data_IF_988587483991
#
_entry.id   IF_988587483991
#
_cell.length_a   1.000
_cell.length_b   1.000
_cell.length_c   1.000
_cell.angle_alpha   90.00
_cell.angle_beta   90.00
_cell.angle_gamma   90.00
#
_symmetry.space_group_name_H-M   'P 1'
#
loop_
_entity.id
_entity.type
_entity.pdbx_description
1 polymer ?
#
# COMPACT_ATOMS: atom_id res chain seq x y z
N UNK A 1 44.57 24.21 -10.75
CA UNK A 1 43.15 22.74 -10.79
C UNK A 1 42.81 23.10 -9.41
N UNK A 2 41.22 23.21 -9.86
CA UNK A 2 39.97 22.95 -8.20
C UNK A 2 39.52 21.78 -8.23
N UNK A 3 39.47 20.85 -7.38
CA UNK A 3 38.91 19.67 -7.52
C UNK A 3 37.06 20.06 -7.03
N UNK A 4 36.18 19.39 -8.57
CA UNK A 4 34.92 19.60 -7.81
C UNK A 4 34.80 18.73 -6.46
N UNK A 5 33.96 19.82 -5.69
CA UNK A 5 33.40 19.25 -4.61
C UNK A 5 32.23 18.22 -4.79
N UNK A 6 31.93 17.00 -4.43
CA UNK A 6 30.92 16.56 -4.44
C UNK A 6 28.94 17.00 -4.26
N UNK A 7 28.56 16.46 -5.01
CA UNK A 7 26.70 16.84 -4.83
C UNK A 7 26.78 15.86 -3.20
N UNK A 8 25.84 17.47 -2.12
CA UNK A 8 25.89 17.47 -1.17
C UNK A 8 24.56 16.19 -1.00
N UNK A 9 24.77 15.07 -0.20
CA UNK A 9 23.78 13.84 0.08
C UNK A 9 22.85 14.75 1.14
N UNK A 10 21.52 15.00 0.42
CA UNK A 10 20.82 15.45 1.33
C UNK A 10 20.93 14.17 2.29
N UNK A 11 19.97 14.61 4.04
CA UNK A 11 20.15 13.33 4.99
C UNK A 11 18.32 12.69 4.36
N UNK A 12 18.90 11.69 4.40
CA UNK A 12 18.06 10.23 4.72
C UNK A 12 16.89 10.90 6.12
N UNK A 13 15.76 10.87 5.76
CA UNK A 13 15.12 10.63 7.32
C UNK A 13 15.42 9.73 8.17
N UNK A 14 15.74 9.38 8.87
CA UNK A 14 15.98 8.52 9.59
C UNK A 14 14.52 7.77 10.36
N UNK A 15 14.42 7.15 9.72
CA UNK A 15 13.33 6.11 9.72
C UNK A 15 13.94 4.81 10.56
N UNK A 16 13.27 4.75 11.90
CA UNK A 16 13.89 3.34 12.76
C UNK A 16 13.07 1.62 12.61
N UNK A 17 12.68 1.84 10.81
CA UNK A 17 12.48 0.55 10.39
C UNK A 17 13.12 -0.26 10.19
N UNK A 18 14.06 -0.99 11.16
CA UNK A 18 15.26 -2.08 10.19
C UNK A 18 14.40 -3.21 9.61
N UNK A 19 13.72 -2.89 8.05
CA UNK A 19 13.24 -3.91 7.37
C UNK A 19 14.31 -4.72 6.48
N UNK A 20 14.40 -5.77 6.37
CA UNK A 20 14.75 -6.40 5.84
C UNK A 20 14.75 -6.86 4.62
N UNK A 21 13.77 -5.88 3.90
CA UNK A 21 13.08 -5.44 2.46
C UNK A 21 14.29 -4.31 1.90
N UNK A 22 15.14 -5.29 0.46
CA UNK A 22 15.61 -4.11 0.00
C UNK A 22 15.19 -2.99 -0.30
N UNK A 23 15.81 -1.49 -0.55
CA UNK A 23 14.96 -0.41 -0.45
C UNK A 23 14.81 -0.14 -2.38
N UNK A 24 15.60 -1.10 -2.97
CA UNK A 24 15.75 -1.06 -4.51
C UNK A 24 15.26 -2.39 -4.82
N UNK A 25 14.76 -2.47 -6.53
CA UNK A 25 14.57 -3.81 -7.14
C UNK A 25 13.18 -4.60 -6.52
N UNK A 26 12.39 -3.75 -6.26
CA UNK A 26 11.05 -3.60 -5.45
C UNK A 26 9.85 -4.01 -6.43
N UNK A 27 10.38 -3.64 -7.78
CA UNK A 27 9.19 -3.47 -8.66
C UNK A 27 8.65 -4.77 -9.15
N UNK A 28 8.98 -5.77 -8.82
CA UNK A 28 8.75 -7.18 -9.33
C UNK A 28 8.05 -7.94 -8.07
N UNK A 29 8.23 -7.36 -6.65
CA UNK A 29 7.61 -8.06 -5.99
C UNK A 29 6.25 -8.16 -5.47
N UNK A 30 5.70 -9.21 -5.12
CA UNK A 30 3.94 -8.82 -4.84
C UNK A 30 3.80 -7.58 -4.11
N UNK A 31 4.23 -7.10 -3.10
CA UNK A 31 3.64 -5.93 -2.54
C UNK A 31 3.49 -4.84 -3.41
N UNK A 32 3.97 -4.77 -4.52
CA UNK A 32 4.62 -3.58 -5.38
C UNK A 32 3.39 -3.97 -6.63
N UNK A 33 2.89 -4.75 -6.59
CA UNK A 33 1.92 -5.48 -7.09
C UNK A 33 0.42 -4.80 -6.81
N UNK A 34 0.17 -5.23 -5.23
CA UNK A 34 -0.69 -5.07 -4.06
C UNK A 34 -0.75 -3.36 -3.83
N UNK A 35 0.34 -2.51 -3.79
CA UNK A 35 0.32 -1.54 -3.82
C UNK A 35 -0.19 0.08 -5.15
N UNK A 36 0.50 -1.03 -6.23
CA UNK A 36 -0.76 -0.48 -7.70
C UNK A 36 -2.11 -0.61 -7.36
N UNK A 37 -2.65 -1.52 -6.68
CA UNK A 37 -4.04 -2.08 -7.03
C UNK A 37 -4.52 -0.98 -5.92
N UNK A 38 -4.04 -0.42 -4.31
CA UNK A 38 -4.23 0.95 -3.74
C UNK A 38 -4.31 2.18 -4.88
N UNK A 39 -3.48 2.34 -5.30
CA UNK A 39 -3.02 3.54 -6.29
C UNK A 39 -3.83 3.58 -7.17
N UNK A 40 -4.47 2.74 -7.67
CA UNK A 40 -5.47 2.55 -8.77
C UNK A 40 -6.98 2.94 -8.02
N UNK A 41 -7.22 2.16 -6.71
CA UNK A 41 -8.08 2.91 -6.18
C UNK A 41 -8.43 3.98 -5.54
N UNK A 42 -7.32 5.21 -5.46
CA UNK A 42 -6.93 6.25 -5.18
C UNK A 42 -7.35 7.44 -6.31
N UNK A 43 -6.50 6.76 -7.37
CA UNK A 43 -6.93 7.52 -9.17
C UNK A 43 -8.19 7.10 -9.81
N UNK A 44 -8.74 6.47 -9.34
CA UNK A 44 -9.68 6.18 -9.90
C UNK A 44 -10.85 6.41 -9.20
N UNK A 45 -11.28 6.56 -7.45
CA UNK A 45 -12.32 6.84 -6.58
C UNK A 45 -11.78 7.74 -5.69
N UNK A 46 -10.88 7.92 -5.41
CA UNK A 46 -10.30 8.65 -4.47
C UNK A 46 -10.77 9.78 -3.41
N UNK A 47 -11.80 9.93 -3.84
CA UNK A 47 -12.81 11.69 -3.27
C UNK A 47 -14.31 11.02 -3.22
N UNK A 48 -14.37 9.45 -3.43
CA UNK A 48 -15.94 8.77 -3.32
C UNK A 48 -15.45 7.96 -1.49
N UNK A 49 -16.83 8.21 -1.48
CA UNK A 49 -17.22 7.87 0.29
C UNK A 49 -17.48 6.20 0.13
N UNK A 50 -16.89 6.16 0.79
CA UNK A 50 -16.75 4.58 0.78
C UNK A 50 -17.76 3.84 1.80
N UNK A 51 -17.98 4.26 2.64
CA UNK A 51 -18.68 4.71 4.53
C UNK A 51 -18.75 5.58 5.14
N UNK A 52 -19.47 5.21 5.95
CA UNK A 52 -19.82 6.08 7.24
C UNK A 52 -18.98 5.64 8.09
N UNK A 53 -18.86 6.15 9.28
CA UNK A 53 -18.28 5.61 10.91
C UNK A 53 -18.56 7.03 11.65
N UNK A 54 -19.65 6.02 12.40
CA UNK A 54 -19.78 6.93 13.78
C UNK A 54 -18.55 7.32 14.78
N UNK A 55 -18.76 8.82 15.13
CA UNK A 55 -17.61 9.37 16.24
C UNK A 55 -18.30 9.17 17.33
N UNK A 56 -17.51 9.84 18.45
CA UNK A 56 -17.49 9.56 19.14
C UNK A 56 -18.87 10.37 20.00
N UNK A 57 -19.85 11.10 19.35
CA UNK A 57 -20.87 11.96 19.70
C UNK A 57 -22.44 10.83 19.01
N UNK A 58 -22.17 9.94 18.35
CA UNK A 58 -22.66 9.40 17.57
C UNK A 58 -23.31 10.00 16.13
N UNK A 59 -22.48 10.82 15.70
CA UNK A 59 -22.51 11.75 14.45
C UNK A 59 -21.55 10.80 13.38
N UNK A 60 -22.51 9.97 12.14
CA UNK A 60 -21.71 9.48 10.98
C UNK A 60 -21.16 10.30 10.16
N UNK A 61 -19.55 9.94 10.59
CA UNK A 61 -18.49 10.90 9.46
C UNK A 61 -18.77 9.64 8.04
N UNK A 62 -18.54 10.61 6.89
CA UNK A 62 -18.25 9.89 6.06
C UNK A 62 -16.61 9.82 5.75
N UNK A 63 -16.16 8.49 5.06
CA UNK A 63 -15.19 8.23 4.95
C UNK A 63 -14.60 7.68 3.44
N UNK A 64 -14.28 8.71 3.17
CA UNK A 64 -13.49 8.68 1.34
C UNK A 64 -12.65 7.38 1.38
N UNK A 65 -12.33 6.96 0.04
CA UNK A 65 -11.26 6.08 -0.48
C UNK A 65 -9.73 6.73 0.24
N UNK A 66 -9.39 8.19 -0.32
CA UNK A 66 -8.04 8.75 0.51
C UNK A 66 -8.00 8.47 1.82
N UNK A 67 -8.69 8.83 2.61
CA UNK A 67 -9.11 9.23 4.24
C UNK A 67 -8.79 7.71 4.75
N UNK A 68 -9.39 6.22 3.86
CA UNK A 68 -9.68 5.27 4.61
C UNK A 68 -7.85 4.69 4.09
N UNK A 69 -7.04 4.63 2.87
CA UNK A 69 -6.13 4.08 2.50
C UNK A 69 -4.91 4.64 3.22
N UNK A 70 -4.98 6.06 3.57
CA UNK A 70 -4.20 7.19 3.99
C UNK A 70 -3.89 6.65 5.98
N UNK A 71 -5.14 6.64 6.43
CA UNK A 71 -5.19 6.42 7.87
C UNK A 71 -4.53 5.06 8.11
N UNK A 72 -5.14 4.05 7.33
CA UNK A 72 -4.61 2.55 7.80
C UNK A 72 -2.98 2.69 7.52
N UNK A 73 -2.55 2.82 6.31
CA UNK A 73 -1.18 2.91 6.52
C UNK A 73 -0.42 3.87 7.13
N UNK A 74 -0.75 4.96 7.95
CA UNK A 74 -0.17 5.54 8.98
C UNK A 74 -0.58 4.78 10.40
N UNK A 75 -1.32 4.69 10.63
CA UNK A 75 -1.73 3.71 11.79
C UNK A 75 -0.58 2.20 12.41
N UNK A 76 -0.34 1.63 10.69
CA UNK A 76 0.58 0.70 11.00
C UNK A 76 2.11 1.50 10.77
N UNK A 77 2.21 2.54 10.45
CA UNK A 77 3.32 3.25 10.30
C UNK A 77 4.01 2.96 9.06
N UNK A 78 3.54 2.64 8.55
CA UNK A 78 2.95 2.51 6.77
C UNK A 78 3.45 3.00 5.33
N UNK A 79 4.02 3.43 4.73
CA UNK A 79 3.94 4.02 3.34
C UNK A 79 4.18 3.52 2.38
N UNK A 80 3.72 3.99 1.14
CA UNK A 80 3.84 3.02 0.06
C UNK A 80 5.41 3.30 -0.30
N UNK A 81 5.95 2.12 -1.12
CA UNK A 81 7.63 1.99 -1.35
C UNK A 81 7.69 2.39 -2.32
N UNK A 82 7.07 2.36 -3.33
CA UNK A 82 7.12 3.97 -4.88
C UNK A 82 7.06 5.18 -4.59
N UNK A 83 8.41 5.62 -4.92
CA UNK A 83 8.26 7.15 -4.63
C UNK A 83 7.23 7.82 -5.27
N UNK A 84 7.23 7.65 -6.45
CA UNK A 84 5.87 8.17 -7.20
C UNK A 84 4.32 8.23 -6.62
N UNK A 85 4.31 6.87 -6.21
CA UNK A 85 2.96 6.67 -5.69
C UNK A 85 2.89 7.05 -4.25
N UNK A 86 3.94 7.40 -3.27
CA UNK A 86 3.92 7.93 -2.23
C UNK A 86 3.34 9.49 -2.72
N UNK A 87 4.13 10.16 -3.61
CA UNK A 87 3.40 11.61 -3.99
C UNK A 87 2.31 12.07 -4.43
N UNK A 88 1.76 10.96 -4.90
CA UNK A 88 0.66 10.81 -5.43
C UNK A 88 -0.56 10.63 -4.80
N UNK A 89 -0.35 10.11 -3.60
CA UNK A 89 -1.07 9.36 -2.46
C UNK A 89 -0.94 11.00 -1.44
N UNK A 90 0.18 11.58 -1.43
CA UNK A 90 0.05 12.45 -0.87
C UNK A 90 -0.23 13.92 -1.37
N UNK A 91 -0.49 14.24 -2.46
CA UNK A 91 -1.23 15.29 -3.39
C UNK A 91 -2.70 14.60 -3.59
N UNK A 92 -2.85 13.66 -3.31
CA UNK A 92 -4.62 13.15 -3.33
C UNK A 92 -4.97 13.29 -2.19
N UNK A 93 -4.33 13.44 -0.91
CA UNK A 93 -4.37 13.85 0.58
C UNK A 93 -5.08 15.35 0.85
N UNK A 94 -3.78 16.16 -0.06
CA UNK A 94 -3.97 17.82 -0.10
C UNK A 94 -5.08 18.71 -0.63
N UNK A 95 -5.53 17.51 -1.84
CA UNK A 95 -6.47 18.31 -2.32
C UNK A 95 -7.86 17.35 -1.93
N UNK A 96 -7.74 16.43 -1.28
CA UNK A 96 -9.34 16.07 -1.12
C UNK A 96 -10.01 16.98 -0.55
N UNK A 97 -10.36 17.94 0.20
CA UNK A 97 -11.04 19.25 0.62
C UNK A 97 -11.61 20.47 -0.58
N UNK A 98 -10.88 20.05 -1.21
CA UNK A 98 -10.57 20.94 -2.72
C UNK A 98 -12.58 20.80 -3.36
N UNK A 99 -12.96 22.12 -3.28
CA UNK A 99 -14.46 22.18 -3.93
C UNK A 99 -14.19 21.06 -5.41
N UNK A 100 -15.15 20.41 -5.70
CA UNK A 100 -15.03 19.95 -7.30
C UNK A 100 -14.16 19.07 -7.13
N UNK A 101 -13.23 18.45 -6.43
CA UNK A 101 -12.17 17.82 -6.74
C UNK A 101 -12.59 16.75 -7.35
N UNK A 102 -11.83 15.73 -8.22
CA UNK A 102 -12.60 14.44 -8.34
C UNK A 102 -10.99 13.72 -9.01
N UNK A 103 -10.63 12.86 -8.33
CA UNK A 103 -9.24 12.41 -8.25
C UNK A 103 -8.70 12.14 -9.88
N UNK A 104 -9.56 10.91 -10.74
CA UNK A 104 -9.29 10.79 -11.36
C UNK A 104 -8.97 11.82 -12.50
N UNK A 105 -9.76 12.88 -12.92
CA UNK A 105 -9.49 14.09 -13.48
C UNK A 105 -8.29 14.88 -12.92
N UNK A 106 -8.13 14.97 -11.71
CA UNK A 106 -6.91 15.71 -11.58
C UNK A 106 -5.67 15.11 -12.08
N UNK A 107 -5.26 13.76 -11.56
CA UNK A 107 -4.30 13.16 -11.71
C UNK A 107 -3.81 12.78 -13.53
N UNK A 108 -5.31 12.30 -14.06
CA UNK A 108 -4.90 12.63 -15.73
C UNK A 108 -4.78 13.66 -16.11
N UNK A 109 -4.64 15.11 -15.66
CA UNK A 109 -4.45 16.42 -16.27
C UNK A 109 -3.16 16.98 -15.53
N UNK A 110 -2.64 16.52 -14.83
CA UNK A 110 -1.28 16.62 -13.91
C UNK A 110 -0.29 17.05 -14.56
N UNK A 111 0.36 18.35 -14.37
CA UNK A 111 1.84 18.73 -14.64
C UNK A 111 2.46 17.90 -15.07
N UNK A 112 2.39 17.14 -14.37
CA UNK A 112 4.10 16.00 -14.26
C UNK A 112 3.71 14.72 -15.15
N UNK A 113 4.64 15.30 -16.08
CA UNK A 113 3.97 14.21 -17.25
C UNK A 113 4.08 12.08 -16.39
N UNK A 114 4.83 12.21 -15.41
CA UNK A 114 5.15 10.98 -14.98
C UNK A 114 3.85 10.45 -14.00
N UNK A 115 3.39 11.47 -13.27
CA UNK A 115 2.14 11.44 -12.76
C UNK A 115 0.75 10.91 -13.75
N UNK A 116 0.84 11.82 -14.62
CA UNK A 116 -0.13 12.09 -15.37
C UNK A 116 -0.22 10.16 -16.46
N UNK A 117 1.09 9.87 -17.21
CA UNK A 117 1.14 8.88 -17.32
C UNK A 117 1.13 8.09 -16.52
N UNK A 118 0.91 7.26 -15.35
CA UNK A 118 0.95 6.31 -14.61
C UNK A 118 -0.90 6.10 -13.90
N UNK A 119 -1.30 7.69 -14.16
CA UNK A 119 -2.45 7.86 -13.81
C UNK A 119 -3.79 7.10 -14.88
N UNK A 120 -2.77 7.45 -16.28
CA UNK A 120 -3.43 6.91 -17.25
C UNK A 120 -3.85 6.19 -17.57
N UNK A 121 -2.53 4.99 -17.10
CA UNK A 121 -2.55 3.28 -16.97
C UNK A 121 -3.18 3.02 -15.90
N UNK A 122 -3.29 3.68 -14.83
CA UNK A 122 -4.28 2.98 -13.79
C UNK A 122 -5.85 3.27 -13.73
N UNK A 123 -5.93 4.72 -14.66
CA UNK A 123 -7.41 4.61 -15.35
C UNK A 123 -8.35 3.79 -16.39
N UNK A 124 -6.76 3.43 -17.20
CA UNK A 124 -7.36 2.53 -18.48
C UNK A 124 -7.22 0.84 -18.18
N UNK A 125 -6.57 0.53 -17.23
CA UNK A 125 -6.86 -1.11 -16.82
C UNK A 125 -8.32 -1.55 -16.45
N UNK A 126 -8.67 -1.87 -17.38
CA UNK A 126 -10.55 -2.65 -16.96
C UNK A 126 -10.09 -4.30 -16.30
N UNK A 127 -9.09 -4.32 -15.19
CA UNK A 127 -8.99 -4.97 -14.67
C UNK A 127 -10.30 -5.41 -13.22
N UNK A 128 -11.20 -5.67 -13.88
CA UNK A 128 -12.63 -5.58 -13.10
C UNK A 128 -11.82 -6.66 -12.44
N UNK A 129 -11.71 -6.35 -10.95
CA UNK A 129 -11.04 -7.59 -9.64
C UNK A 129 -12.27 -8.26 -9.18
N UNK A 130 -13.48 -8.00 -9.90
CA UNK A 130 -14.48 -8.76 -9.37
C UNK A 130 -14.53 -10.28 -10.37
N UNK A 131 -13.59 -11.22 -10.18
CA UNK A 131 -14.06 -12.36 -10.96
C UNK A 131 -14.91 -13.38 -10.26
N UNK A 132 -16.32 -12.85 -10.25
CA UNK A 132 -17.62 -13.36 -9.59
C UNK A 132 -19.26 -13.04 -10.69
N UNK A 133 -18.82 -13.50 -12.01
CA UNK A 133 -19.76 -13.20 -12.63
C UNK A 133 -20.27 -14.32 -13.37
N UNK A 134 -21.16 -15.38 -12.69
CA UNK A 134 -21.73 -16.22 -13.56
C UNK A 134 -22.95 -15.62 -14.40
N UNK A 135 -23.20 -16.32 -15.74
CA UNK A 135 -24.03 -15.49 -16.30
C UNK A 135 -25.55 -15.41 -16.19
N UNK A 136 -26.04 -14.06 -15.94
CA UNK A 136 -27.07 -13.61 -15.89
C UNK A 136 -27.17 -12.16 -15.44
N UNK A 137 -26.22 -12.15 -14.26
CA UNK A 137 -26.29 -10.35 -13.20
C UNK A 137 -25.67 -9.58 -14.22
N UNK A 138 -26.13 -8.59 -13.40
CA UNK A 138 -26.07 -6.92 -13.57
C UNK A 138 -24.21 -6.67 -13.28
N UNK A 139 -23.84 -6.11 -13.93
CA UNK A 139 -22.26 -6.05 -13.67
C UNK A 139 -22.27 -4.56 -12.49
N UNK A 140 -21.99 -5.75 -11.53
CA UNK A 140 -21.82 -4.83 -10.31
C UNK A 140 -20.19 -3.96 -10.46
N UNK A 141 -20.06 -2.61 -10.85
CA UNK A 141 -18.71 -2.10 -10.43
C UNK A 141 -18.06 -2.02 -9.23
N UNK A 142 -16.68 -1.62 -9.40
CA UNK A 142 -15.93 -1.85 -8.36
C UNK A 142 -15.81 -0.43 -7.34
N UNK A 143 -17.04 0.45 -7.87
CA UNK A 143 -17.42 2.11 -6.77
C UNK A 143 -18.35 1.49 -6.68
N UNK A 144 -19.00 0.66 -6.70
CA UNK A 144 -20.12 -0.11 -5.89
C UNK A 144 -19.86 -0.56 -4.60
N UNK A 145 -18.61 -1.27 -4.67
CA UNK A 145 -17.94 -2.35 -4.13
C UNK A 145 -16.91 -1.49 -2.94
N UNK A 146 -16.46 -0.63 -3.07
CA UNK A 146 -15.76 0.62 -2.73
C UNK A 146 -15.19 -0.02 -0.81
N UNK A 147 -16.58 -0.13 -0.04
CA UNK A 147 -16.56 -0.81 1.28
C UNK A 147 -15.91 -1.87 1.54
N UNK A 148 -16.42 -3.25 0.41
CA UNK A 148 -15.76 -4.28 0.70
C UNK A 148 -14.28 -4.47 0.02
N UNK A 149 -14.09 -3.87 -1.20
CA UNK A 149 -12.36 -3.63 -1.90
C UNK A 149 -11.71 -3.02 -1.48
N UNK A 150 -11.55 -1.80 -1.50
CA UNK A 150 -10.09 -0.54 -0.77
C UNK A 150 -9.67 -1.90 0.55
N UNK A 151 -10.81 -2.20 1.86
CA UNK A 151 -10.23 -3.01 3.16
C UNK A 151 -9.76 -4.42 2.40
N UNK A 152 -10.17 -5.01 2.12
CA UNK A 152 -9.45 -5.89 1.10
C UNK A 152 -8.29 -5.85 0.81
N UNK A 153 -7.81 -4.79 -0.29
CA UNK A 153 -6.65 -4.20 -1.07
C UNK A 153 -5.95 -3.99 0.21
N UNK A 154 -5.81 -3.49 1.02
CA UNK A 154 -5.44 -3.31 2.38
C UNK A 154 -4.54 -4.34 3.23
N UNK A 155 -5.33 -4.92 3.35
CA UNK A 155 -5.07 -6.50 4.20
C UNK A 155 -4.25 -6.77 3.39
N UNK A 156 -4.51 -7.27 2.10
CA UNK A 156 -3.68 -7.71 0.83
C UNK A 156 -2.24 -7.52 1.09
N UNK A 157 -2.58 -6.14 0.99
CA UNK A 157 -1.02 -5.30 0.33
C UNK A 157 -0.06 -5.37 1.90
N UNK A 158 -0.93 -5.43 3.17
CA UNK A 158 -0.14 -5.41 4.40
C UNK A 158 0.59 -6.27 4.79
N UNK A 159 -0.18 -7.55 4.52
CA UNK A 159 0.15 -8.87 4.19
C UNK A 159 1.64 -9.63 3.20
N UNK A 160 1.17 -8.78 2.32
CA UNK A 160 2.64 -8.52 1.28
C UNK A 160 3.90 -8.34 2.04
N UNK A 161 3.69 -7.26 2.18
CA UNK A 161 4.42 -6.64 3.23
C UNK A 161 5.37 -7.65 4.33
N UNK A 162 4.79 -7.94 4.94
CA UNK A 162 5.10 -8.81 6.68
C UNK A 162 5.98 -10.29 5.37
N UNK A 163 4.97 -10.92 4.62
CA UNK A 163 5.75 -11.89 4.33
C UNK A 163 6.76 -11.65 3.07
N UNK A 164 6.88 -10.46 2.55
CA UNK A 164 8.54 -10.45 1.95
C UNK A 164 9.40 -10.15 3.56
N UNK A 165 8.98 -9.10 4.26
CA UNK A 165 9.86 -9.00 5.34
C UNK A 165 10.46 -10.63 5.80
N UNK A 166 9.71 -11.15 6.06
CA UNK A 166 9.72 -12.80 6.82
C UNK A 166 10.65 -13.65 5.55
N UNK A 167 10.43 -12.87 4.57
CA UNK A 167 11.30 -14.18 3.56
C UNK A 167 12.74 -13.42 4.15
N UNK A 168 13.35 -12.20 3.58
CA UNK A 168 14.31 -11.45 3.57
C UNK A 168 15.20 -11.53 4.95
N UNK A 169 14.09 -11.94 6.03
CA UNK A 169 14.73 -12.03 7.37
C UNK A 169 15.11 -13.54 7.53
N UNK A 170 14.55 -14.69 7.12
CA UNK A 170 15.10 -15.71 6.93
C UNK A 170 16.36 -15.84 6.07
N UNK A 171 16.47 -14.88 4.51
CA UNK A 171 17.92 -14.82 3.90
C UNK A 171 18.85 -14.27 4.35
N UNK A 172 18.37 -13.45 5.86
CA UNK A 172 19.74 -12.82 6.26
C UNK A 172 20.03 -13.91 7.39
N UNK A 173 19.75 -14.98 7.54
CA UNK A 173 20.76 -16.35 8.52
C UNK A 173 21.37 -17.28 7.52
N UNK A 174 21.22 -16.99 6.30
CA UNK A 174 21.94 -17.69 5.29
C UNK A 174 23.52 -16.71 4.78
N UNK A 175 23.77 -15.44 5.55
CA UNK A 175 24.71 -15.09 5.45
C UNK A 175 25.69 -15.46 6.45
N UNK A 176 27.01 -15.89 6.09
CA UNK A 176 28.19 -16.63 6.73
C UNK A 176 28.18 -15.78 7.74
N UNK A 177 28.44 -14.18 7.83
CA UNK A 177 28.99 -13.48 9.19
C UNK A 177 27.73 -13.32 10.16
N UNK A 178 26.36 -14.08 9.87
CA UNK A 178 25.31 -13.93 10.70
C UNK A 178 25.67 -15.45 11.36
N UNK A 179 25.61 -16.43 10.34
CA UNK A 179 25.67 -17.82 10.80
C UNK A 179 26.45 -18.35 11.45
N UNK A 180 27.63 -17.32 11.56
CA UNK A 180 28.79 -18.08 12.47
C UNK A 180 28.75 -16.71 13.78
N UNK A 181 28.07 -16.15 14.28
CA UNK A 181 27.16 -15.67 14.96
C UNK A 181 26.04 -16.31 16.05
N UNK A 182 25.97 -16.99 16.92
CA UNK A 182 24.76 -17.47 17.97
C UNK A 182 23.77 -16.24 18.19
N UNK A 183 24.32 -15.19 18.41
CA UNK A 183 23.72 -14.00 19.14
C UNK A 183 23.12 -13.21 17.86
N UNK A 184 23.41 -13.22 16.75
CA UNK A 184 22.73 -12.36 15.47
C UNK A 184 22.11 -13.27 14.93
N UNK A 185 22.32 -14.73 15.22
CA UNK A 185 20.98 -15.61 14.56
C UNK A 185 19.86 -15.71 15.53
N UNK A 186 20.32 -15.53 16.46
CA UNK A 186 18.62 -15.51 17.51
C UNK A 186 18.52 -14.53 17.59
N UNK A 187 18.90 -13.23 17.13
CA UNK A 187 18.17 -11.91 17.69
C UNK A 187 17.31 -12.01 15.80
N UNK A 188 17.86 -12.15 14.69
CA UNK A 188 17.03 -12.69 13.83
C UNK A 188 15.91 -13.64 13.21
N UNK A 189 16.26 -14.65 14.70
CA UNK A 189 15.33 -15.52 15.00
C UNK A 189 13.82 -15.31 15.86
N UNK A 190 14.13 -13.99 16.63
CA UNK A 190 13.34 -13.99 17.49
C UNK A 190 12.23 -12.98 16.55
N UNK A 191 13.05 -11.97 15.76
CA UNK A 191 12.40 -10.90 14.74
C UNK A 191 11.39 -12.06 13.98
N UNK A 192 11.77 -12.84 13.69
CA UNK A 192 10.97 -13.89 12.61
C UNK A 192 9.78 -14.09 13.38
N UNK A 193 9.99 -14.41 14.61
CA UNK A 193 8.76 -15.31 15.40
C UNK A 193 8.02 -13.73 15.68
N UNK A 194 7.83 -12.87 16.01
CA UNK A 194 7.39 -11.57 15.71
C UNK A 194 6.69 -11.14 15.15
N UNK A 195 7.42 -11.49 13.77
CA UNK A 195 6.55 -11.23 12.26
C UNK A 195 5.58 -12.25 11.85
N UNK A 196 5.59 -13.25 12.36
CA UNK A 196 4.86 -14.60 12.26
C UNK A 196 3.55 -14.43 13.27
N UNK A 197 3.63 -14.12 14.35
CA UNK A 197 2.40 -13.48 14.98
C UNK A 197 1.90 -12.76 14.64
N UNK A 198 2.22 -11.20 13.85
CA UNK A 198 1.58 -11.06 13.22
C UNK A 198 0.79 -11.23 11.53
N UNK A 199 1.83 -12.32 10.94
CA UNK A 199 1.05 -12.79 10.05
C UNK A 199 -0.04 -13.75 10.24
N UNK A 200 -0.10 -14.94 11.21
CA UNK A 200 -1.34 -15.95 11.65
C UNK A 200 -2.31 -14.81 11.10
N UNK A 201 -2.92 -13.90 12.26
CA UNK A 201 -4.20 -13.64 12.12
C UNK A 201 -4.90 -12.71 11.11
N UNK A 202 -3.73 -11.65 10.48
CA UNK A 202 -3.26 -10.83 9.33
C UNK A 202 -4.16 -12.07 8.04
N UNK A 203 -3.40 -13.38 8.02
CA UNK A 203 -3.83 -14.03 6.86
C UNK A 203 -4.79 -15.07 7.04
N UNK A 204 -5.49 -15.40 8.33
CA UNK A 204 -6.68 -15.93 8.96
C UNK A 204 -7.89 -14.54 8.16
N UNK A 205 -7.42 -13.50 8.55
CA UNK A 205 -8.58 -12.77 8.32
C UNK A 205 -8.72 -12.35 6.92
N UNK A 206 -7.67 -12.19 5.85
CA UNK A 206 -7.76 -12.23 4.64
C UNK A 206 -8.35 -13.80 4.05
N UNK A 207 -7.98 -14.94 4.74
CA UNK A 207 -8.74 -15.98 4.09
C UNK A 207 -10.04 -16.46 4.04
N UNK A 208 -10.67 -15.76 5.53
CA UNK A 208 -12.10 -16.12 6.20
C UNK A 208 -13.26 -15.50 5.22
N UNK A 209 -12.18 -14.15 4.62
CA UNK A 209 -13.30 -13.46 3.57
C UNK A 209 -12.89 -14.25 2.49
N UNK A 210 -12.67 -15.03 2.13
CA UNK A 210 -13.04 -16.16 0.53
C UNK A 210 -13.93 -16.76 1.27
N UNK A 211 -14.29 -17.63 1.91
CA UNK A 211 -15.16 -18.47 2.73
C UNK A 211 -16.78 -17.80 2.82
N UNK A 212 -16.95 -16.93 2.32
CA UNK A 212 -18.33 -16.39 2.42
C UNK A 212 -18.82 -17.13 0.77
N UNK A 213 -19.44 -18.00 0.93
CA UNK A 213 -20.35 -18.76 -0.33
C UNK A 213 -21.29 -18.49 -0.19
#
# INVERSE_FOLDING_TARGET
EQPAGQPASTPVPTDNYLSYIPLEGNEQKLFYKKEQLLLQMIVRYGEKVMCYLEDENGEEQPLTVIECISSSLKEDELQFHYPLDRRILKEAENHLHDEGFVSERYFLTHPDPEISKQAAELASDRYQLSKYHSKGQAIITDEERLYELVPRLLIDFKLSIVEEEMKHTLQALANPDIYNNPEKCQEIMQHYKELQKIQIPMAQKAGDRVILR
#
